data_IF_182773405603
#
_entry.id   IF_182773405603
#
_cell.length_a   1.000
_cell.length_b   1.000
_cell.length_c   1.000
_cell.angle_alpha   90.00
_cell.angle_beta   90.00
_cell.angle_gamma   90.00
#
_symmetry.space_group_name_H-M   'P 1'
#
loop_
_entity.id
_entity.type
_entity.pdbx_description
1 polymer ?
#
# COMPACT_ATOMS: atom_id res chain seq x y z
N UNK A 1 17.92 -46.91 -14.28
CA UNK A 1 16.75 -45.87 -14.61
C UNK A 1 15.28 -46.30 -14.14
N UNK A 2 15.04 -46.40 -12.84
CA UNK A 2 13.76 -46.43 -12.53
C UNK A 2 12.78 -46.35 -11.22
N UNK A 3 13.74 -44.98 -10.33
CA UNK A 3 13.15 -44.54 -9.49
C UNK A 3 12.68 -43.10 -8.93
N UNK A 4 12.25 -42.14 -10.50
CA UNK A 4 12.25 -40.95 -10.54
C UNK A 4 10.83 -40.98 -10.69
N UNK A 5 10.17 -41.52 -11.06
CA UNK A 5 8.77 -41.42 -11.18
C UNK A 5 7.55 -41.56 -9.81
N UNK A 6 8.42 -42.15 -8.98
CA UNK A 6 7.72 -42.62 -7.87
C UNK A 6 7.70 -41.25 -6.78
N UNK A 7 9.15 -40.75 -6.98
CA UNK A 7 9.20 -39.49 -6.04
C UNK A 7 8.58 -38.59 -6.61
N UNK A 8 8.37 -38.14 -7.81
CA UNK A 8 7.26 -37.02 -8.38
C UNK A 8 5.99 -37.60 -7.94
N UNK A 9 5.61 -38.63 -7.68
CA UNK A 9 3.92 -39.25 -7.88
C UNK A 9 3.74 -38.78 -6.23
N UNK A 10 4.59 -39.09 -5.06
CA UNK A 10 5.00 -38.64 -3.61
C UNK A 10 4.49 -37.36 -3.30
N UNK A 11 5.54 -36.39 -4.12
CA UNK A 11 4.96 -35.47 -3.70
C UNK A 11 3.86 -34.56 -4.38
N UNK A 12 3.77 -35.58 -5.85
CA UNK A 12 2.02 -34.93 -6.10
C UNK A 12 0.73 -35.37 -5.22
N UNK A 13 0.83 -36.90 -4.51
CA UNK A 13 0.17 -36.85 -3.54
C UNK A 13 0.15 -36.07 -2.24
N UNK A 14 1.33 -35.75 -1.89
CA UNK A 14 1.18 -34.64 -0.50
C UNK A 14 1.06 -33.39 -0.87
N UNK A 15 1.01 -32.46 -1.57
CA UNK A 15 0.81 -31.18 -2.49
C UNK A 15 -0.68 -31.89 -2.51
N UNK A 16 -0.98 -32.39 -2.98
CA UNK A 16 -2.98 -32.88 -3.13
C UNK A 16 -3.78 -32.86 -1.60
N UNK A 17 -3.11 -33.63 -0.87
CA UNK A 17 -3.10 -33.67 0.73
C UNK A 17 -3.50 -32.39 1.58
N UNK A 18 -2.25 -31.33 1.42
CA UNK A 18 -2.49 -30.41 1.88
C UNK A 18 -3.38 -29.54 1.16
N UNK A 19 -3.83 -29.66 0.20
CA UNK A 19 -5.06 -28.51 -0.53
C UNK A 19 -6.13 -29.27 0.01
N UNK A 20 -6.26 -30.37 -0.02
CA UNK A 20 -7.55 -31.06 0.35
C UNK A 20 -7.77 -30.59 1.89
N UNK A 21 -7.01 -30.94 2.93
CA UNK A 21 -7.15 -29.94 3.81
C UNK A 21 -7.80 -28.65 4.01
N UNK A 22 -7.71 -27.60 3.23
CA UNK A 22 -8.50 -26.43 2.98
C UNK A 22 -9.70 -26.41 2.66
N UNK A 23 -10.47 -27.70 2.26
CA UNK A 23 -11.47 -27.69 1.74
C UNK A 23 -12.63 -27.74 2.58
N UNK A 24 -12.87 -28.20 4.32
CA UNK A 24 -13.38 -27.92 5.62
C UNK A 24 -12.54 -26.90 6.40
N UNK A 25 -12.25 -26.16 6.06
CA UNK A 25 -11.99 -25.65 7.37
C UNK A 25 -12.71 -24.09 7.86
N UNK A 26 -13.70 -24.48 8.46
CA UNK A 26 -13.88 -23.39 9.62
C UNK A 26 -12.73 -23.18 9.95
N UNK A 27 -11.89 -22.31 10.38
CA UNK A 27 -10.29 -20.93 10.41
C UNK A 27 -10.78 -21.01 12.11
N UNK A 28 -11.10 -21.54 12.80
CA UNK A 28 -11.60 -20.99 14.52
C UNK A 28 -11.00 -20.36 15.18
N UNK A 29 -9.24 -20.81 15.16
CA UNK A 29 -8.57 -19.46 15.67
C UNK A 29 -8.26 -18.05 14.95
N UNK A 30 -8.58 -18.02 13.69
CA UNK A 30 -8.17 -17.43 12.79
C UNK A 30 -9.70 -16.49 13.02
N UNK A 31 -10.80 -17.01 12.76
CA UNK A 31 -11.78 -16.86 12.70
C UNK A 31 -12.33 -15.57 14.38
N UNK A 32 -11.85 -16.32 15.26
CA UNK A 32 -11.88 -16.06 16.77
C UNK A 32 -11.14 -14.46 17.21
N UNK A 33 -9.80 -14.78 16.30
CA UNK A 33 -8.82 -13.82 16.69
C UNK A 33 -8.83 -12.54 15.62
N UNK A 34 -9.64 -12.65 14.33
CA UNK A 34 -9.47 -12.08 13.26
C UNK A 34 -9.53 -10.34 13.81
N UNK A 35 -10.66 -9.73 14.33
CA UNK A 35 -10.83 -8.69 14.95
C UNK A 35 -9.78 -8.18 15.63
N UNK A 36 -8.65 -8.90 16.64
CA UNK A 36 -8.09 -8.44 17.71
C UNK A 36 -6.84 -8.32 16.40
N UNK A 37 -6.40 -9.08 15.85
CA UNK A 37 -5.24 -8.80 14.67
C UNK A 37 -5.53 -7.84 13.82
N UNK A 38 -6.43 -7.12 13.43
CA UNK A 38 -6.80 -6.41 12.87
C UNK A 38 -6.98 -5.07 13.16
N UNK A 39 -7.19 -4.72 14.68
CA UNK A 39 -7.24 -3.97 15.40
C UNK A 39 -5.39 -3.64 15.98
N UNK A 40 -4.82 -4.72 15.93
CA UNK A 40 -3.42 -5.18 16.45
C UNK A 40 -2.74 -3.93 15.39
N UNK A 41 -2.53 -4.81 14.36
CA UNK A 41 -2.17 -4.24 12.65
C UNK A 41 -2.78 -3.21 12.56
N UNK A 42 -3.33 -2.72 12.60
CA UNK A 42 -4.10 -0.99 12.33
C UNK A 42 -3.60 -0.09 13.28
N UNK A 43 -2.80 -0.20 14.70
CA UNK A 43 -2.21 0.33 15.84
C UNK A 43 -0.66 0.62 15.30
N UNK A 44 -0.21 -1.03 14.64
CA UNK A 44 1.54 -0.53 13.91
C UNK A 44 1.06 -0.18 13.05
N UNK A 45 0.21 0.24 11.91
CA UNK A 45 0.16 0.92 10.65
C UNK A 45 -0.38 2.21 11.21
N UNK A 46 -0.69 3.05 12.04
CA UNK A 46 -0.91 4.48 12.05
C UNK A 46 0.06 5.25 12.94
N UNK A 47 0.88 5.75 11.83
CA UNK A 47 1.69 7.04 12.59
C UNK A 47 1.69 7.67 13.76
N UNK A 48 0.26 8.47 13.68
CA UNK A 48 -0.55 9.15 14.54
C UNK A 48 -1.74 9.16 15.33
N UNK A 49 -2.01 8.08 15.87
CA UNK A 49 -3.40 7.96 16.30
C UNK A 49 -4.07 8.93 16.84
N UNK A 50 -3.72 10.09 17.78
CA UNK A 50 -4.19 11.62 18.20
C UNK A 50 -4.11 12.14 17.36
N UNK A 51 -3.77 11.84 15.70
CA UNK A 51 -4.10 13.08 14.92
C UNK A 51 -5.64 13.99 15.29
N UNK A 52 -6.67 13.15 14.99
CA UNK A 52 -7.88 13.68 14.95
C UNK A 52 -8.58 15.02 16.24
N UNK A 53 -7.66 14.27 16.95
CA UNK A 53 -8.12 15.54 18.15
C UNK A 53 -7.04 16.47 18.47
N UNK A 54 -6.16 16.68 17.36
CA UNK A 54 -5.32 17.45 17.54
C UNK A 54 -5.70 18.69 15.94
N UNK A 55 -6.45 18.05 15.07
CA UNK A 55 -6.77 18.45 14.46
C UNK A 55 -7.10 20.08 14.11
N UNK A 56 -6.50 21.24 14.14
CA UNK A 56 -6.65 22.74 13.96
C UNK A 56 -7.92 22.83 13.15
N UNK A 57 -9.10 23.29 12.59
CA UNK A 57 -10.28 23.02 11.49
C UNK A 57 -8.98 23.88 10.34
N UNK A 58 -9.35 23.06 9.32
CA UNK A 58 -8.42 23.84 8.14
C UNK A 58 -9.77 24.78 7.74
N UNK A 59 -9.01 26.54 7.93
CA UNK A 59 -10.16 27.48 7.22
C UNK A 59 -9.12 27.78 5.90
N UNK A 60 -9.29 28.00 4.95
CA UNK A 60 -9.29 28.70 4.02
C UNK A 60 -9.68 30.06 3.93
N UNK A 61 -9.12 30.85 3.86
CA UNK A 61 -9.75 32.31 3.41
C UNK A 61 -9.97 32.45 2.79
N UNK A 62 -11.43 33.12 1.96
CA UNK A 62 -11.83 33.29 0.58
C UNK A 62 -11.07 34.10 -0.57
N UNK A 63 -9.79 34.57 0.01
CA UNK A 63 -8.74 35.14 -0.82
C UNK A 63 -7.71 34.07 -1.14
N UNK A 64 -7.53 33.11 -0.57
CA UNK A 64 -6.57 32.03 -0.49
C UNK A 64 -7.44 31.11 -1.48
N UNK A 65 -8.71 30.62 -1.19
CA UNK A 65 -9.20 29.84 -2.24
C UNK A 65 -9.60 31.00 -3.27
N UNK A 66 -10.12 31.53 -3.76
CA UNK A 66 -9.73 32.43 -4.64
C UNK A 66 -8.51 32.57 -5.35
N UNK A 67 -7.57 32.86 -5.34
CA UNK A 67 -6.30 32.64 -5.49
C UNK A 67 -5.34 31.33 -6.14
N UNK A 68 -6.20 30.01 -5.41
CA UNK A 68 -6.15 29.20 -5.63
C UNK A 68 -6.78 28.38 -7.12
N UNK A 69 -7.96 28.78 -7.16
CA UNK A 69 -8.33 28.77 -8.42
C UNK A 69 -7.98 29.47 -9.29
N UNK A 70 -7.96 30.64 -9.10
CA UNK A 70 -7.01 31.52 -10.03
C UNK A 70 -5.24 30.98 -10.75
N UNK A 71 -4.79 30.30 -9.98
CA UNK A 71 -3.64 29.12 -10.13
C UNK A 71 -3.70 27.91 -10.65
N UNK A 72 -5.10 27.75 -10.12
CA UNK A 72 -5.32 26.29 -11.34
C UNK A 72 -5.83 27.07 -12.84
N UNK A 73 -6.42 28.04 -13.15
CA UNK A 73 -6.92 28.25 -14.10
C UNK A 73 -5.44 28.89 -15.09
N UNK A 74 -4.61 28.97 -14.50
CA UNK A 74 -3.11 30.18 -15.19
C UNK A 74 -2.43 28.49 -15.66
N UNK A 75 -2.44 27.73 -14.86
CA UNK A 75 -1.63 26.15 -15.09
C UNK A 75 -1.94 26.05 -16.37
N UNK A 76 -3.07 25.66 -17.04
CA UNK A 76 -3.61 25.76 -18.23
C UNK A 76 -3.21 26.50 -19.34
N UNK A 77 -3.00 27.66 -19.04
CA UNK A 77 -2.31 28.88 -19.69
C UNK A 77 -0.84 28.54 -19.98
N UNK A 78 -0.25 28.38 -19.02
CA UNK A 78 1.24 28.43 -19.16
C UNK A 78 1.65 27.94 -20.10
N UNK A 79 2.54 28.58 -20.90
CA UNK A 79 3.73 28.04 -21.90
C UNK A 79 4.21 26.77 -21.54
N UNK A 80 3.77 25.53 -22.48
CA UNK A 80 4.70 24.50 -22.49
C UNK A 80 6.53 24.70 -21.66
N UNK A 81 7.18 24.22 -20.92
CA UNK A 81 8.07 24.94 -20.70
C UNK A 81 9.28 24.24 -21.97
N UNK A 82 10.09 25.06 -21.88
CA UNK A 82 10.75 24.80 -23.23
C UNK A 82 11.54 22.97 -22.71
N UNK A 83 11.57 22.72 -23.33
CA UNK A 83 11.97 20.74 -23.24
C UNK A 83 13.40 21.33 -23.04
N UNK A 84 14.03 20.34 -21.83
CA UNK A 84 15.09 20.50 -20.67
C UNK A 84 15.02 21.52 -19.58
N UNK A 85 13.78 21.98 -19.06
CA UNK A 85 13.61 22.26 -17.89
C UNK A 85 13.74 21.83 -16.54
N UNK A 86 13.72 20.20 -16.92
CA UNK A 86 13.93 19.35 -15.75
C UNK A 86 15.91 19.26 -15.78
N UNK A 87 16.32 20.05 -15.25
CA UNK A 87 17.58 19.54 -15.10
C UNK A 87 17.72 18.76 -13.33
N UNK A 88 17.62 17.43 -13.51
CA UNK A 88 17.83 16.73 -11.97
C UNK A 88 19.49 16.73 -12.16
N UNK A 89 19.64 17.85 -11.20
CA UNK A 89 21.04 17.17 -11.07
C UNK A 89 21.28 16.37 -9.86
N UNK A 90 20.87 14.61 -10.05
CA UNK A 90 21.58 13.62 -9.72
C UNK A 90 23.06 13.58 -8.91
N UNK A 91 23.21 14.82 -7.99
CA UNK A 91 24.38 14.76 -7.22
C UNK A 91 24.84 12.96 -6.31
N UNK A 92 25.35 12.31 -7.23
CA UNK A 92 26.08 11.38 -6.69
C UNK A 92 27.35 11.71 -6.19
N UNK A 93 27.61 11.45 -5.25
CA UNK A 93 28.63 10.78 -4.46
C UNK A 93 29.06 10.21 -3.64
N UNK A 94 29.29 8.85 -4.15
CA UNK A 94 29.62 7.72 -2.54
C UNK A 94 30.46 8.25 -2.49
N UNK A 95 30.77 8.42 -0.58
CA UNK A 95 31.96 8.16 0.10
C UNK A 95 31.89 6.99 1.29
#
# INVERSE_FOLDING_TARGET
MLTRPHLAWSICAAVAGILATGCTTMTPNLDRQFGSNVNLLKAQQVIDPAAPARATPVSVDGETAHEAVNRYYKSYKAPTPPPGAFTINAVGKGS
#
